data_IF_069165197021
#
_entry.id   IF_069165197021
#
_cell.length_a   1.000
_cell.length_b   1.000
_cell.length_c   1.000
_cell.angle_alpha   90.00
_cell.angle_beta   90.00
_cell.angle_gamma   90.00
#
_symmetry.space_group_name_H-M   'P 1'
#
loop_
_entity.id
_entity.type
_entity.pdbx_description
1 polymer ?
#
# COMPACT_ATOMS: atom_id res chain seq x y z
N UNK A 1 -52.61 -12.39 -27.20
CA UNK A 1 -51.58 -13.55 -26.90
C UNK A 1 -50.06 -12.50 -27.63
N UNK A 2 -50.21 -12.21 -28.65
CA UNK A 2 -48.72 -11.84 -28.84
C UNK A 2 -48.24 -10.75 -28.37
N UNK A 3 -49.34 -9.31 -27.93
CA UNK A 3 -49.32 -8.41 -26.74
C UNK A 3 -48.63 -8.64 -25.32
N UNK A 4 -49.03 -9.52 -24.72
CA UNK A 4 -48.82 -10.22 -23.58
C UNK A 4 -47.64 -10.95 -23.13
N UNK A 5 -46.85 -11.81 -24.67
CA UNK A 5 -45.44 -12.08 -24.85
C UNK A 5 -44.09 -10.98 -24.93
N UNK A 6 -44.98 -10.09 -25.94
CA UNK A 6 -43.49 -8.54 -26.10
C UNK A 6 -43.86 -8.03 -24.46
N UNK A 7 -44.70 -7.83 -23.97
CA UNK A 7 -45.20 -7.03 -22.50
C UNK A 7 -43.69 -7.83 -21.53
N UNK A 8 -44.08 -9.15 -21.64
CA UNK A 8 -42.96 -10.05 -20.67
C UNK A 8 -41.57 -10.45 -21.00
N UNK A 9 -41.45 -10.23 -22.45
CA UNK A 9 -40.18 -10.35 -23.26
C UNK A 9 -39.29 -8.61 -22.27
N UNK A 10 -40.12 -8.07 -22.61
CA UNK A 10 -39.40 -6.72 -22.29
C UNK A 10 -39.24 -6.41 -20.94
N UNK A 11 -40.11 -6.88 -19.71
CA UNK A 11 -39.63 -6.59 -18.28
C UNK A 11 -38.97 -7.97 -18.12
N UNK A 12 -38.67 -9.08 -18.85
CA UNK A 12 -37.45 -9.82 -18.73
C UNK A 12 -36.11 -9.39 -18.89
N UNK A 13 -35.94 -8.49 -20.14
CA UNK A 13 -34.90 -7.91 -20.39
C UNK A 13 -34.99 -6.38 -19.17
N UNK A 14 -35.86 -5.57 -19.25
CA UNK A 14 -35.34 -4.68 -17.94
C UNK A 14 -34.94 -5.14 -16.82
N UNK A 15 -35.03 -6.76 -16.31
CA UNK A 15 -34.32 -7.52 -15.23
C UNK A 15 -33.22 -7.55 -15.10
N UNK A 16 -32.58 -8.42 -16.74
CA UNK A 16 -31.60 -8.19 -16.80
C UNK A 16 -30.35 -7.13 -16.93
N UNK A 17 -31.07 -5.73 -17.50
CA UNK A 17 -30.24 -4.80 -17.15
C UNK A 17 -30.24 -4.00 -15.68
N UNK A 18 -30.76 -4.28 -15.04
CA UNK A 18 -30.70 -4.00 -13.54
C UNK A 18 -29.50 -4.77 -12.68
N UNK A 19 -28.88 -6.13 -13.56
CA UNK A 19 -28.23 -6.53 -12.47
C UNK A 19 -26.72 -6.23 -13.23
N UNK A 20 -26.54 -6.11 -14.08
CA UNK A 20 -25.27 -5.29 -14.75
C UNK A 20 -24.87 -4.06 -13.98
N UNK A 21 -25.91 -2.78 -13.16
CA UNK A 21 -25.64 -2.12 -12.32
C UNK A 21 -25.96 -1.99 -11.13
N UNK A 22 -25.51 -3.34 -10.64
CA UNK A 22 -24.85 -3.57 -9.16
C UNK A 22 -23.71 -2.97 -8.76
N UNK A 23 -23.76 -1.02 -8.36
CA UNK A 23 -22.76 -0.84 -8.28
C UNK A 23 -22.66 -0.63 -6.85
N UNK A 24 -23.29 -1.25 -5.70
CA UNK A 24 -23.28 -1.73 -4.29
C UNK A 24 -21.85 -2.19 -3.92
N UNK A 25 -21.22 -2.82 -4.77
CA UNK A 25 -20.09 -3.78 -3.39
C UNK A 25 -18.85 -3.42 -5.29
N UNK A 26 -18.16 -2.79 -4.92
CA UNK A 26 -17.13 -2.11 -6.01
C UNK A 26 -16.30 -2.08 -5.21
N UNK A 27 -15.21 -3.03 -5.14
CA UNK A 27 -13.72 -3.14 -3.69
C UNK A 27 -13.40 -1.71 -4.10
N UNK A 28 -13.76 -1.28 -4.61
CA UNK A 28 -12.75 0.02 -5.20
C UNK A 28 -13.50 1.68 -4.24
N UNK A 29 -14.52 1.03 -3.99
CA UNK A 29 -14.70 2.29 -2.41
C UNK A 29 -14.21 1.63 -1.33
N UNK A 30 -12.62 1.50 -0.59
CA UNK A 30 -12.34 1.45 0.39
C UNK A 30 -12.60 2.99 0.83
N UNK A 31 -13.42 3.10 1.78
CA UNK A 31 -12.99 4.47 2.25
C UNK A 31 -11.62 5.12 2.62
N UNK A 32 -11.10 6.18 1.63
CA UNK A 32 -9.69 6.35 2.29
C UNK A 32 -9.64 6.67 3.55
N UNK A 33 -9.61 6.68 5.07
CA UNK A 33 -9.62 7.15 6.02
C UNK A 33 -8.83 7.80 6.25
N UNK A 34 -9.18 9.60 6.17
CA UNK A 34 -8.23 10.21 6.02
C UNK A 34 -7.84 10.38 7.26
N UNK A 35 -6.17 10.80 7.84
CA UNK A 35 -6.31 10.82 9.56
C UNK A 35 -6.54 12.50 9.43
N UNK A 36 -7.17 12.84 10.47
CA UNK A 36 -7.96 14.14 10.94
C UNK A 36 -6.29 14.83 11.77
N UNK A 37 -6.00 16.07 11.25
CA UNK A 37 -4.89 16.78 11.48
C UNK A 37 -4.58 16.84 13.27
N UNK A 38 -5.59 16.21 14.30
CA UNK A 38 -5.21 16.30 15.69
C UNK A 38 -4.40 14.80 15.89
N UNK A 39 -4.55 14.01 15.00
CA UNK A 39 -4.20 12.67 14.87
C UNK A 39 -2.70 13.20 14.32
N UNK A 40 -2.34 13.84 13.52
CA UNK A 40 -1.41 13.89 13.21
C UNK A 40 -0.04 14.36 14.15
N UNK A 41 -1.15 15.41 15.29
CA UNK A 41 0.07 16.09 16.18
C UNK A 41 0.08 15.10 17.23
N UNK A 42 -0.22 13.91 17.21
CA UNK A 42 -0.14 12.85 18.26
C UNK A 42 1.04 12.18 17.81
N UNK A 43 1.30 12.16 16.43
CA UNK A 43 2.29 11.04 15.56
C UNK A 43 3.29 12.26 15.96
N UNK A 44 3.72 13.20 16.16
CA UNK A 44 4.95 13.96 16.07
C UNK A 44 5.24 13.69 17.04
N UNK A 45 6.32 13.43 17.63
CA UNK A 45 7.40 13.18 18.77
C UNK A 45 7.52 14.60 19.13
N UNK A 46 7.10 14.68 20.85
CA UNK A 46 6.69 16.33 21.14
C UNK A 46 8.23 16.63 21.72
N UNK A 47 8.43 18.14 21.05
CA UNK A 47 9.69 18.51 21.61
C UNK A 47 10.27 18.41 23.39
N UNK A 48 11.10 17.91 23.55
CA UNK A 48 11.62 17.62 24.71
C UNK A 48 12.79 18.64 25.07
N UNK A 49 13.06 19.60 25.88
CA UNK A 49 13.91 19.71 25.67
C UNK A 49 14.55 20.12 27.26
N UNK A 50 16.02 19.19 27.30
CA UNK A 50 16.77 18.28 28.39
C UNK A 50 17.77 19.77 28.87
N UNK A 51 18.37 20.73 27.91
CA UNK A 51 18.91 21.69 28.15
C UNK A 51 17.86 23.05 28.13
N UNK A 52 18.15 23.79 28.69
CA UNK A 52 17.51 25.36 28.87
C UNK A 52 17.30 26.18 27.79
N UNK A 53 16.18 27.31 26.98
CA UNK A 53 17.18 28.04 25.78
C UNK A 53 17.64 28.92 26.59
N UNK A 54 17.60 29.74 27.89
CA UNK A 54 18.24 30.10 28.98
C UNK A 54 19.86 30.00 29.09
N UNK A 55 19.96 28.88 29.19
CA UNK A 55 21.06 27.80 29.46
C UNK A 55 22.29 28.16 28.56
N UNK A 56 21.40 28.18 27.08
CA UNK A 56 22.11 28.11 26.07
C UNK A 56 22.59 29.57 25.33
N UNK A 57 21.96 30.58 25.85
CA UNK A 57 22.26 32.19 25.69
C UNK A 57 22.96 32.73 27.04
N UNK A 58 23.35 31.92 27.77
CA UNK A 58 24.76 31.88 28.82
C UNK A 58 25.80 31.65 28.20
N UNK A 59 25.81 30.18 27.62
CA UNK A 59 26.78 29.95 27.01
C UNK A 59 27.04 30.55 25.72
N UNK A 60 26.01 31.44 24.96
CA UNK A 60 26.68 31.82 23.78
C UNK A 60 27.33 33.08 23.95
N UNK A 61 26.76 34.05 25.71
CA UNK A 61 27.27 34.74 25.78
C UNK A 61 28.67 34.82 26.38
N UNK A 62 28.70 33.76 27.32
CA UNK A 62 30.64 33.26 27.58
C UNK A 62 31.44 32.56 26.90
N UNK A 63 30.98 33.36 25.12
CA UNK A 63 31.57 33.02 24.57
C UNK A 63 31.60 31.88 23.68
N UNK A 64 30.92 30.69 23.65
CA UNK A 64 31.10 29.33 23.53
C UNK A 64 30.85 29.71 21.66
N UNK A 65 31.14 29.11 20.84
CA UNK A 65 31.08 28.75 19.40
C UNK A 65 29.90 28.11 18.98
N UNK A 66 29.38 28.72 18.24
CA UNK A 66 28.13 28.21 17.89
C UNK A 66 27.84 26.75 17.28
N UNK A 67 29.00 26.13 16.79
CA UNK A 67 29.10 24.81 16.55
C UNK A 67 29.33 24.07 17.76
N UNK A 68 30.05 24.11 18.68
CA UNK A 68 29.91 23.28 20.36
C UNK A 68 28.75 23.88 21.21
N UNK A 69 27.90 24.57 20.74
CA UNK A 69 26.70 24.37 21.29
C UNK A 69 25.45 24.01 20.52
N UNK A 70 25.38 23.36 19.14
CA UNK A 70 25.08 22.77 18.42
C UNK A 70 24.87 21.05 18.47
N UNK A 71 26.43 21.22 19.49
CA UNK A 71 27.33 19.77 19.60
C UNK A 71 26.08 19.00 20.96
N UNK A 72 26.11 20.40 21.54
CA UNK A 72 25.73 20.17 23.00
C UNK A 72 24.45 19.46 22.90
N UNK A 73 23.44 20.43 22.25
CA UNK A 73 22.33 20.26 21.53
C UNK A 73 22.13 18.70 21.15
N UNK A 74 23.17 18.18 19.96
CA UNK A 74 22.99 16.73 19.66
C UNK A 74 22.97 15.83 21.17
N UNK A 75 24.36 15.84 21.85
CA UNK A 75 24.25 14.93 22.58
C UNK A 75 23.57 15.20 23.48
N UNK A 76 22.80 15.79 23.95
CA UNK A 76 21.77 16.01 24.71
C UNK A 76 20.17 15.60 24.32
N UNK A 77 20.36 15.18 23.26
CA UNK A 77 19.31 15.15 22.24
C UNK A 77 17.68 16.36 22.24
N UNK A 78 18.01 17.63 22.68
CA UNK A 78 17.32 18.67 23.11
C UNK A 78 16.42 19.02 21.72
N UNK A 79 15.21 18.93 21.60
CA UNK A 79 14.51 19.67 21.22
C UNK A 79 13.75 20.56 21.48
N UNK A 80 13.75 21.70 20.60
CA UNK A 80 13.13 22.99 21.14
C UNK A 80 11.44 23.35 19.83
N UNK A 81 10.65 23.80 20.34
CA UNK A 81 9.61 24.40 19.47
C UNK A 81 9.55 25.80 19.80
N UNK A 82 10.56 26.42 18.74
CA UNK A 82 10.59 27.40 18.70
C UNK A 82 9.82 27.94 17.24
N UNK A 83 8.63 28.92 18.09
CA UNK A 83 7.83 29.78 17.05
C UNK A 83 8.51 31.16 16.32
N UNK A 84 8.82 31.62 14.93
CA UNK A 84 9.31 32.30 14.40
C UNK A 84 9.49 33.63 15.05
N UNK A 85 8.61 34.43 16.20
CA UNK A 85 8.79 35.58 17.31
C UNK A 85 9.83 35.25 18.07
N UNK A 86 9.95 33.88 18.40
CA UNK A 86 10.72 33.52 19.73
C UNK A 86 12.44 33.35 19.16
N UNK A 87 12.74 32.58 17.42
CA UNK A 87 13.98 32.61 17.37
C UNK A 87 14.42 33.73 16.82
N UNK A 88 13.62 35.01 16.05
CA UNK A 88 14.12 36.69 16.27
C UNK A 88 14.63 37.28 17.72
N UNK A 89 13.75 36.69 18.67
CA UNK A 89 14.02 37.52 19.85
C UNK A 89 15.10 36.84 20.67
N UNK A 90 15.36 35.47 20.37
CA UNK A 90 16.84 34.69 21.10
C UNK A 90 18.15 35.00 20.27
N UNK A 91 17.50 35.30 18.39
CA UNK A 91 18.50 36.14 17.90
C UNK A 91 19.30 37.50 18.54
N UNK A 92 17.71 38.61 18.94
CA UNK A 92 18.26 39.90 19.48
C UNK A 92 18.96 39.73 20.51
N UNK A 93 18.81 38.48 21.40
CA UNK A 93 19.33 38.34 23.04
C UNK A 93 20.75 37.86 22.61
N UNK A 94 21.69 37.36 21.54
CA UNK A 94 22.69 36.86 21.28
C UNK A 94 22.79 35.99 20.84
N UNK A 95 21.46 35.11 20.35
CA UNK A 95 22.09 33.46 19.91
C UNK A 95 22.26 33.40 18.40
N UNK A 96 23.59 33.16 17.68
CA UNK A 96 23.59 32.96 16.74
C UNK A 96 22.82 32.38 15.70
N UNK A 97 22.54 32.72 14.53
CA UNK A 97 21.53 32.14 13.39
C UNK A 97 21.78 31.02 13.17
N UNK A 98 23.51 30.44 13.07
CA UNK A 98 23.25 28.79 12.97
C UNK A 98 22.91 27.99 13.62
N UNK A 99 22.78 28.36 15.22
CA UNK A 99 21.96 27.54 16.13
C UNK A 99 20.53 27.59 16.01
N UNK A 100 19.88 28.42 15.87
CA UNK A 100 18.63 28.73 15.31
C UNK A 100 18.21 27.87 14.40
N UNK A 101 18.73 27.55 12.94
CA UNK A 101 19.01 27.01 11.96
C UNK A 101 19.08 25.65 12.06
N UNK A 102 19.78 25.30 13.32
CA UNK A 102 19.76 23.84 13.59
C UNK A 102 18.86 23.27 14.36
N UNK A 103 18.28 24.05 15.08
CA UNK A 103 17.24 23.80 15.89
C UNK A 103 15.77 23.87 14.99
N UNK A 104 15.53 24.32 13.51
CA UNK A 104 14.18 24.65 12.86
C UNK A 104 14.44 23.61 12.39
N UNK A 105 15.91 23.07 11.66
CA UNK A 105 15.75 21.50 10.77
C UNK A 105 16.09 20.40 11.27
N UNK A 106 16.64 20.66 12.94
CA UNK A 106 16.46 18.95 13.39
C UNK A 106 15.36 18.41 13.63
N UNK A 107 14.10 19.90 13.84
CA UNK A 107 12.74 19.48 14.58
C UNK A 107 12.12 18.83 12.92
N UNK A 108 12.47 19.28 11.98
CA UNK A 108 11.69 19.23 10.47
C UNK A 108 12.15 18.17 10.04
N UNK A 109 13.78 17.41 10.38
CA UNK A 109 13.54 16.25 10.06
C UNK A 109 13.34 15.03 10.83
N UNK A 110 12.78 15.33 12.64
CA UNK A 110 12.08 14.42 13.04
C UNK A 110 11.18 14.47 12.74
N UNK A 111 9.95 15.31 12.57
CA UNK A 111 8.75 15.73 11.84
C UNK A 111 8.57 14.51 10.73
N UNK A 112 9.45 14.37 9.80
CA UNK A 112 9.79 13.67 8.21
C UNK A 112 10.19 12.15 8.93
N UNK A 113 10.83 12.10 9.82
CA UNK A 113 11.17 10.79 10.30
C UNK A 113 9.94 10.11 10.77
N UNK A 114 9.52 10.70 11.90
CA UNK A 114 8.29 10.00 12.17
C UNK A 114 7.31 9.70 11.22
N UNK A 115 7.02 10.74 10.47
CA UNK A 115 6.19 10.34 9.40
C UNK A 115 6.81 9.50 8.25
N UNK A 116 7.51 9.10 7.67
CA UNK A 116 8.26 7.86 7.15
C UNK A 116 8.21 6.83 8.02
N UNK A 117 8.60 6.27 9.55
CA UNK A 117 8.39 5.58 10.28
C UNK A 117 6.60 4.99 10.18
N UNK A 118 5.90 6.09 10.31
CA UNK A 118 4.71 5.36 9.90
C UNK A 118 4.07 4.97 8.84
N UNK A 119 4.33 5.96 8.01
CA UNK A 119 4.39 4.85 6.82
C UNK A 119 4.99 3.66 6.27
N UNK A 120 6.14 3.47 6.72
CA UNK A 120 6.76 2.27 6.66
C UNK A 120 6.14 1.30 7.88
N UNK A 121 5.17 1.64 9.08
CA UNK A 121 4.60 0.48 9.98
C UNK A 121 3.44 0.02 9.22
N UNK A 122 2.17 1.16 8.31
CA UNK A 122 1.34 1.05 7.47
C UNK A 122 1.60 0.09 6.50
N UNK A 123 2.78 0.14 5.71
CA UNK A 123 3.07 -0.26 4.39
C UNK A 123 3.47 -1.68 5.00
N UNK A 124 4.23 -2.08 6.28
CA UNK A 124 4.26 -3.33 6.52
C UNK A 124 3.51 -4.35 6.92
N UNK A 125 2.66 -3.36 7.76
CA UNK A 125 1.13 -4.41 7.99
C UNK A 125 0.16 -4.73 6.75
N UNK A 126 0.33 -4.03 5.87
CA UNK A 126 -0.82 -3.81 4.45
C UNK A 126 0.07 -4.97 3.41
N UNK A 127 1.24 -4.83 3.76
CA UNK A 127 1.96 -6.33 2.94
C UNK A 127 1.92 -7.89 3.44
N UNK A 128 1.60 -7.62 4.77
CA UNK A 128 1.33 -8.76 5.75
C UNK A 128 -0.31 -9.51 5.59
N UNK A 129 -0.98 -7.96 5.40
CA UNK A 129 -2.57 -8.83 5.18
C UNK A 129 -2.76 -9.19 3.31
N UNK A 130 -1.72 -8.59 2.71
CA UNK A 130 -1.81 -8.79 1.29
C UNK A 130 -1.05 -10.22 1.07
N UNK A 131 -0.62 -10.58 1.94
CA UNK A 131 0.44 -11.91 2.19
C UNK A 131 -0.42 -13.51 2.68
N UNK A 132 -0.93 -12.68 3.82
CA UNK A 132 -2.28 -13.83 4.21
C UNK A 132 -3.29 -14.17 2.99
N UNK A 133 -4.04 -13.11 2.79
CA UNK A 133 -5.13 -13.07 1.61
C UNK A 133 -4.68 -13.71 0.39
N UNK A 134 -3.03 -13.36 -0.15
CA UNK A 134 -2.91 -14.17 -1.12
C UNK A 134 -2.57 -15.84 -0.42
N UNK A 135 -2.11 -16.24 0.65
CA UNK A 135 -1.92 -17.47 0.97
C UNK A 135 -2.96 -18.33 0.79
N UNK A 136 -4.09 -17.71 2.23
CA UNK A 136 -5.91 -18.09 1.66
C UNK A 136 -6.49 -18.53 0.60
N UNK A 137 -6.16 -17.09 -0.72
CA UNK A 137 -6.40 -17.88 -2.64
C UNK A 137 -6.13 -18.77 -3.10
N UNK A 138 -3.99 -18.90 -2.59
CA UNK A 138 -3.74 -19.71 -2.88
C UNK A 138 -4.04 -21.43 -2.50
N UNK A 139 -4.42 -21.55 -1.40
CA UNK A 139 -5.12 -22.60 -0.95
C UNK A 139 -6.58 -22.96 -0.91
N UNK A 140 -7.52 -22.11 -1.27
CA UNK A 140 -8.74 -22.09 -1.68
C UNK A 140 -8.87 -22.77 -3.45
N UNK A 141 -7.77 -21.89 -4.07
CA UNK A 141 -7.08 -22.88 -5.56
C UNK A 141 -6.96 -24.29 -5.41
N UNK A 142 -6.03 -24.78 -4.74
CA UNK A 142 -5.08 -25.61 -4.31
C UNK A 142 -6.45 -27.08 -3.43
N UNK A 143 -7.61 -26.38 -2.89
CA UNK A 143 -8.38 -27.12 -2.62
C UNK A 143 -8.99 -27.79 -3.90
N UNK A 144 -9.55 -26.87 -4.38
CA UNK A 144 -10.88 -27.01 -5.77
C UNK A 144 -9.70 -27.72 -6.50
N UNK A 145 -8.64 -28.08 -6.46
CA UNK A 145 -7.29 -29.13 -7.59
C UNK A 145 -7.01 -30.13 -6.70
N UNK A 146 -7.67 -31.01 -6.29
CA UNK A 146 -7.94 -32.38 -6.37
C UNK A 146 -7.29 -33.24 -7.15
N UNK A 147 -5.50 -33.91 -7.46
CA UNK A 147 -5.18 -34.30 -8.34
C UNK A 147 -5.81 -35.59 -8.64
N UNK A 148 -6.71 -36.52 -8.29
CA UNK A 148 -7.77 -37.49 -8.47
C UNK A 148 -8.99 -36.83 -8.86
N UNK A 149 -9.48 -35.59 -8.39
CA UNK A 149 -10.59 -34.81 -8.77
C UNK A 149 -11.34 -33.84 -9.40
N UNK A 150 -10.44 -33.30 -9.78
CA UNK A 150 -10.08 -32.12 -10.19
C UNK A 150 -10.52 -32.49 -11.93
N UNK A 151 -11.34 -31.04 -12.70
CA UNK A 151 -11.79 -31.25 -13.72
C UNK A 151 -10.71 -31.13 -15.02
N UNK A 152 -10.34 -32.04 -14.97
CA UNK A 152 -8.78 -32.44 -16.09
C UNK A 152 -8.37 -33.71 -15.55
N UNK A 153 -8.84 -34.71 -14.52
CA UNK A 153 -8.28 -35.52 -14.62
C UNK A 153 -8.60 -37.11 -14.26
N UNK A 154 -9.25 -37.37 -14.86
CA UNK A 154 -10.83 -38.22 -15.10
C UNK A 154 -10.18 -38.78 -16.70
N UNK A 155 -9.39 -38.72 -17.24
CA UNK A 155 -9.05 -39.56 -18.42
C UNK A 155 -7.65 -39.25 -19.22
N UNK A 156 -6.72 -39.51 -17.96
CA UNK A 156 -5.28 -40.15 -18.46
C UNK A 156 -4.65 -39.99 -17.28
N UNK A 157 -4.95 -41.24 -16.29
CA UNK A 157 -4.05 -42.06 -15.84
C UNK A 157 -2.60 -42.61 -16.19
N UNK A 158 -1.99 -42.48 -15.74
CA UNK A 158 -0.57 -42.71 -16.36
C UNK A 158 -0.33 -44.20 -16.07
N UNK A 159 -0.88 -45.36 -16.17
CA UNK A 159 -0.33 -46.70 -16.67
C UNK A 159 -0.99 -47.53 -17.59
N UNK A 160 0.08 -46.83 -18.89
CA UNK A 160 0.50 -47.84 -20.31
C UNK A 160 0.88 -46.94 -21.18
N UNK A 161 1.93 -47.75 -21.64
CA UNK A 161 2.75 -47.02 -22.77
C UNK A 161 4.23 -46.01 -22.82
N UNK A 162 5.19 -46.27 -22.43
CA UNK A 162 5.86 -45.34 -22.95
C UNK A 162 6.18 -44.84 -24.52
N UNK A 163 7.45 -44.24 -24.37
CA UNK A 163 6.74 -43.05 -25.46
C UNK A 163 7.07 -43.16 -26.91
N UNK A 164 6.51 -44.32 -27.44
CA UNK A 164 5.39 -44.54 -28.15
C UNK A 164 4.56 -44.96 -28.54
N UNK A 165 3.55 -44.50 -28.63
CA UNK A 165 2.02 -44.78 -27.91
C UNK A 165 1.02 -44.61 -29.73
N UNK A 166 1.11 -45.63 -30.24
CA UNK A 166 0.14 -45.82 -31.52
C UNK A 166 -1.05 -46.05 -31.28
N UNK A 167 -1.71 -45.73 -31.49
CA UNK A 167 -3.01 -45.74 -30.62
C UNK A 167 -3.88 -46.80 -31.79
N UNK A 168 -4.50 -48.07 -31.63
CA UNK A 168 -4.51 -48.77 -32.74
C UNK A 168 -6.26 -48.94 -33.52
N UNK A 169 -6.09 -48.03 -34.25
CA UNK A 169 -7.49 -47.35 -34.61
C UNK A 169 -6.78 -46.05 -35.75
N UNK A 170 -6.18 -46.84 -36.46
CA UNK A 170 -5.63 -45.94 -37.92
C UNK A 170 -6.65 -45.67 -38.95
N UNK A 171 -6.40 -44.20 -39.52
CA UNK A 171 -6.81 -43.94 -40.91
C UNK A 171 -8.33 -43.54 -41.36
N UNK A 172 -8.00 -42.12 -41.98
CA UNK A 172 -9.88 -41.56 -43.14
C UNK A 172 -10.92 -41.12 -42.47
N UNK A 173 -10.37 -39.57 -42.95
CA UNK A 173 -10.57 -39.20 -43.99
C UNK A 173 -10.94 -37.67 -43.88
N UNK A 174 -9.43 -37.23 -43.58
CA UNK A 174 -10.21 -36.07 -45.19
C UNK A 174 -11.47 -35.53 -45.53
N UNK A 175 -11.70 -34.28 -45.83
CA UNK A 175 -12.77 -33.32 -45.50
C UNK A 175 -13.53 -32.15 -44.48
N UNK A 176 -13.38 -31.65 -43.57
CA UNK A 176 -13.84 -30.17 -43.41
C UNK A 176 -14.77 -30.55 -42.01
N UNK A 177 -15.43 -29.06 -41.52
CA UNK A 177 -15.26 -27.80 -41.90
C UNK A 177 -14.47 -27.24 -40.88
N UNK A 178 -13.91 -26.22 -40.89
CA UNK A 178 -12.92 -24.90 -40.16
C UNK A 178 -14.19 -24.79 -39.43
N UNK A 179 -14.09 -24.88 -37.84
CA UNK A 179 -14.30 -23.04 -37.13
C UNK A 179 -12.81 -22.84 -36.23
N UNK A 180 -12.37 -21.54 -36.81
CA UNK A 180 -11.61 -21.02 -36.63
C UNK A 180 -12.52 -19.88 -35.59
N UNK A 181 -11.60 -19.81 -34.21
CA UNK A 181 -11.48 -18.72 -33.47
C UNK A 181 -9.66 -18.88 -33.37
N UNK A 182 -9.41 -17.86 -34.22
CA UNK A 182 -7.74 -17.41 -34.63
C UNK A 182 -7.57 -16.48 -34.20
N UNK A 183 -7.15 -16.25 -32.89
CA UNK A 183 -6.16 -15.35 -32.09
C UNK A 183 -5.19 -15.77 -31.61
N UNK A 184 -3.97 -16.20 -32.86
CA UNK A 184 -2.72 -16.05 -32.14
C UNK A 184 -2.31 -14.75 -31.74
N UNK A 185 -1.69 -14.68 -30.74
CA UNK A 185 -0.42 -13.58 -31.06
C UNK A 185 0.81 -14.34 -30.68
N UNK A 186 1.62 -13.98 -31.71
CA UNK A 186 2.77 -13.86 -31.85
C UNK A 186 3.54 -12.75 -31.27
N UNK A 187 4.84 -13.21 -30.95
CA UNK A 187 6.03 -12.64 -30.60
C UNK A 187 6.38 -11.11 -31.25
#
# INVERSE_FOLDING_TARGET
MKQVFSMLSACLLAVLLTSCATTGNSPTQAEVERISPEELEKLIPPAVATVTLEELLAEAKQGKTPDQIIEKIKVSNSRYELTPEQSVSLNKQGLDIKILNYIHESNALARQNALADEINKRNQANKLSEKKLKRERDLARMRSYDPFWGYGGYYGRPWIGGPFGYGPYGHRSFYGPRFGWGLGYGW
#
